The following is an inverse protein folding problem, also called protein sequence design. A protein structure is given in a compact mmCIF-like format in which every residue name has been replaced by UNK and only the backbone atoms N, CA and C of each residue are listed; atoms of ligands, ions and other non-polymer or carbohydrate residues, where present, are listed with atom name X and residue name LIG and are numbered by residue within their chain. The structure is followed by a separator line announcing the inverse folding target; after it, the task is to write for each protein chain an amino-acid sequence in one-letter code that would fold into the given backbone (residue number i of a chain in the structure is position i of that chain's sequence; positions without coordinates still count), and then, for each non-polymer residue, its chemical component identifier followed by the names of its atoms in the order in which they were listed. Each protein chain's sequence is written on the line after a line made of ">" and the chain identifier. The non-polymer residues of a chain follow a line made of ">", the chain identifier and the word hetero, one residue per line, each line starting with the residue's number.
data_IF_903203916029
#
_entry.id   IF_903203916029
#
_cell.length_a   1.000
_cell.length_b   1.000
_cell.length_c   1.000
_cell.angle_alpha   90.00
_cell.angle_beta   90.00
_cell.angle_gamma   90.00
#
_symmetry.space_group_name_H-M   'P 1'
#
loop_
_entity.id
_entity.type
_entity.pdbx_description
1 polymer ?
#
# COMPACT_ATOMS: atom_id res chain seq x y z
N UNK A 1 -41.38 33.95 -56.04
CA UNK A 1 -41.27 32.78 -54.81
C UNK A 1 -40.20 32.52 -54.08
N UNK A 2 -39.27 33.07 -53.34
CA UNK A 2 -37.90 33.05 -52.13
C UNK A 2 -38.64 31.97 -51.41
N UNK A 3 -37.69 30.95 -50.76
CA UNK A 3 -37.92 30.28 -49.76
C UNK A 3 -37.03 30.30 -48.82
N UNK A 4 -37.74 30.33 -47.52
CA UNK A 4 -37.14 31.00 -46.31
C UNK A 4 -36.17 30.17 -45.71
N UNK A 5 -35.16 30.56 -45.05
CA UNK A 5 -34.09 30.67 -44.69
C UNK A 5 -34.47 30.19 -42.92
N UNK A 6 -34.00 29.01 -42.57
CA UNK A 6 -34.53 28.14 -41.02
C UNK A 6 -33.18 28.98 -40.28
N UNK A 7 -33.06 29.24 -39.37
CA UNK A 7 -32.25 29.76 -38.64
C UNK A 7 -31.66 28.63 -38.15
N UNK A 8 -30.07 28.28 -37.91
CA UNK A 8 -29.08 27.41 -37.58
C UNK A 8 -29.04 27.75 -35.97
N UNK A 9 -29.05 26.07 -35.17
CA UNK A 9 -29.37 26.49 -33.79
C UNK A 9 -27.40 26.55 -33.36
N UNK A 10 -27.14 27.49 -32.43
CA UNK A 10 -26.13 27.37 -32.22
C UNK A 10 -25.49 26.07 -31.14
N UNK A 11 -24.21 25.88 -31.36
CA UNK A 11 -23.60 24.28 -30.64
C UNK A 11 -22.92 24.99 -29.26
N UNK A 12 -24.30 24.16 -28.04
CA UNK A 12 -23.91 23.79 -26.72
C UNK A 12 -22.37 23.84 -26.51
N UNK A 13 -22.64 24.34 -25.59
CA UNK A 13 -21.08 23.94 -24.84
C UNK A 13 -20.74 22.54 -24.07
N UNK A 14 -19.45 21.89 -24.10
CA UNK A 14 -19.85 20.59 -23.64
C UNK A 14 -19.84 20.99 -21.97
N UNK A 15 -20.82 20.28 -20.68
CA UNK A 15 -20.72 20.35 -19.55
C UNK A 15 -19.53 19.35 -19.62
N UNK A 16 -18.76 19.77 -18.66
CA UNK A 16 -17.85 19.43 -17.56
C UNK A 16 -18.58 18.27 -17.11
N UNK A 17 -17.98 16.78 -17.63
CA UNK A 17 -18.19 15.44 -16.85
C UNK A 17 -17.50 15.59 -15.95
N UNK A 18 -17.82 15.53 -14.41
CA UNK A 18 -16.69 15.16 -13.71
C UNK A 18 -16.15 13.28 -13.87
N UNK A 19 -14.92 13.64 -14.08
CA UNK A 19 -13.94 11.83 -13.86
C UNK A 19 -14.08 11.28 -13.15
N UNK A 20 -15.08 10.82 -12.76
CA UNK A 20 -15.33 9.14 -12.17
C UNK A 20 -15.00 7.96 -12.97
N UNK A 21 -13.56 7.89 -13.11
CA UNK A 21 -12.76 6.75 -13.91
C UNK A 21 -13.08 5.95 -12.86
N UNK A 22 -13.97 4.37 -13.27
CA UNK A 22 -14.31 3.44 -13.65
C UNK A 22 -13.29 2.59 -13.61
N UNK A 23 -12.37 1.99 -12.51
CA UNK A 23 -11.45 1.01 -12.73
C UNK A 23 -11.79 -0.38 -13.30
N UNK A 24 -11.91 -0.32 -15.03
CA UNK A 24 -11.99 -1.37 -15.54
C UNK A 24 -10.63 -1.87 -15.23
N UNK A 25 -11.06 -3.87 -14.42
CA UNK A 25 -9.97 -4.81 -14.78
C UNK A 25 -9.65 -4.90 -16.42
N UNK A 26 -8.59 -4.45 -16.57
CA UNK A 26 -7.43 -4.92 -17.65
C UNK A 26 -6.86 -6.06 -17.42
N UNK A 27 -6.91 -7.08 -17.41
CA UNK A 27 -5.98 -8.39 -18.00
C UNK A 27 -4.64 -7.71 -17.89
N UNK A 28 -3.44 -7.98 -17.30
CA UNK A 28 -2.39 -8.33 -18.22
C UNK A 28 -1.75 -8.07 -19.66
N UNK A 29 -1.07 -6.89 -19.33
CA UNK A 29 0.33 -6.39 -20.35
C UNK A 29 0.87 -5.70 -20.43
N UNK A 30 1.00 -4.65 -19.33
CA UNK A 30 1.57 -3.29 -18.72
C UNK A 30 2.52 -3.57 -17.82
N UNK A 31 3.69 -4.61 -17.80
CA UNK A 31 4.87 -4.43 -16.39
C UNK A 31 5.64 -3.54 -16.84
N UNK A 32 5.80 -2.81 -17.60
CA UNK A 32 6.95 -1.32 -18.03
C UNK A 32 6.18 -0.29 -17.47
N UNK A 33 4.93 0.11 -17.76
CA UNK A 33 4.28 1.48 -17.49
C UNK A 33 3.09 1.60 -16.22
N UNK A 34 3.22 0.43 -15.64
CA UNK A 34 2.10 0.51 -14.41
C UNK A 34 2.48 0.67 -12.85
N UNK A 35 2.39 1.60 -12.19
CA UNK A 35 3.05 1.42 -10.71
C UNK A 35 2.00 0.05 -9.81
N UNK A 36 2.68 -0.45 -9.17
CA UNK A 36 2.18 -1.42 -8.23
C UNK A 36 0.73 -1.64 -8.08
N UNK A 37 -0.41 -1.93 -8.78
CA UNK A 37 -1.70 -2.19 -8.61
C UNK A 37 -1.79 -2.71 -7.02
N UNK A 38 -2.25 -2.03 -5.96
CA UNK A 38 -2.11 -2.54 -4.43
C UNK A 38 -3.67 -3.61 -4.50
N UNK A 39 -3.44 -4.59 -4.20
CA UNK A 39 -4.24 -5.43 -4.21
C UNK A 39 -4.37 -6.04 -2.39
N UNK A 40 -5.45 -6.14 -2.02
CA UNK A 40 -5.97 -6.32 -1.06
C UNK A 40 -6.09 -8.10 -0.86
N UNK A 41 -6.04 -8.79 -0.28
CA UNK A 41 -5.84 -10.24 0.12
C UNK A 41 -7.87 -10.32 0.11
N UNK A 42 -8.21 -11.69 -0.51
CA UNK A 42 -9.34 -12.05 0.44
C UNK A 42 -9.44 -12.10 1.74
N UNK A 43 -10.23 -11.91 2.31
CA UNK A 43 -10.52 -11.80 4.12
C UNK A 43 -11.59 -13.17 4.40
N UNK A 44 -11.19 -14.14 5.48
CA UNK A 44 -12.19 -15.24 5.47
C UNK A 44 -11.87 -15.14 7.13
N UNK A 45 -11.30 -14.26 7.76
CA UNK A 45 -11.74 -15.18 8.98
C UNK A 45 -13.19 -14.17 9.26
N UNK A 46 -13.57 -15.52 10.85
CA UNK A 46 -14.62 -15.34 11.32
C UNK A 46 -15.12 -13.23 11.98
N UNK A 47 -16.32 -12.65 11.44
CA UNK A 47 -16.29 -11.68 12.32
C UNK A 47 -15.79 -10.33 10.96
N UNK A 48 -15.12 -9.18 11.61
CA UNK A 48 -14.83 -7.97 11.01
C UNK A 48 -13.25 -8.30 11.00
N UNK A 49 -12.55 -8.55 9.95
CA UNK A 49 -11.14 -8.43 9.88
C UNK A 49 -10.92 -7.58 8.56
N UNK A 50 -9.56 -7.47 8.61
CA UNK A 50 -8.69 -5.91 7.81
C UNK A 50 -7.82 -6.94 7.24
N UNK A 51 -7.55 -5.97 5.82
CA UNK A 51 -5.68 -5.87 5.55
C UNK A 51 -5.78 -4.35 5.39
N UNK A 52 -4.18 -4.55 5.40
CA UNK A 52 -3.46 -2.56 5.37
C UNK A 52 -2.14 -2.87 4.36
N UNK A 53 -2.76 -2.43 3.00
CA UNK A 53 -1.62 -2.52 1.97
C UNK A 53 -0.70 -1.11 2.30
N UNK A 54 0.44 -0.39 2.23
CA UNK A 54 1.32 0.33 2.45
C UNK A 54 2.09 0.41 1.06
N UNK A 55 2.21 1.80 0.50
CA UNK A 55 3.30 2.15 -0.52
C UNK A 55 4.24 3.18 0.10
N UNK A 56 5.30 2.80 -0.26
CA UNK A 56 6.55 3.30 0.12
C UNK A 56 7.22 4.06 -1.31
N UNK A 57 6.62 5.03 -1.42
CA UNK A 57 7.86 6.23 -2.44
C UNK A 57 8.74 6.92 -1.72
N UNK A 58 10.05 6.25 -2.95
CA UNK A 58 10.92 7.45 -2.50
C UNK A 58 11.70 7.50 -3.82
N UNK A 59 12.67 8.52 -4.20
CA UNK A 59 13.42 9.31 -4.70
C UNK A 59 15.10 9.54 -4.10
N UNK A 60 16.09 8.73 -4.55
CA UNK A 60 17.31 8.75 -4.76
C UNK A 60 18.32 9.70 -5.89
N UNK A 61 19.23 10.47 -5.24
CA UNK A 61 20.16 11.19 -5.91
C UNK A 61 21.44 10.52 -5.55
N UNK A 62 21.66 9.76 -6.49
CA UNK A 62 23.14 8.93 -6.15
C UNK A 62 23.01 7.75 -4.69
N UNK A 63 23.29 8.04 -4.03
CA UNK A 63 22.94 7.18 -2.33
C UNK A 63 21.70 8.16 -1.34
N UNK A 64 21.42 8.89 -1.58
CA UNK A 64 20.69 10.01 -0.79
C UNK A 64 19.20 9.69 -1.38
N UNK A 65 18.76 9.59 -0.10
CA UNK A 65 17.47 9.99 -0.22
C UNK A 65 16.81 11.67 -0.71
N UNK A 66 16.34 12.13 -1.76
CA UNK A 66 15.36 13.53 -1.19
C UNK A 66 14.05 13.34 -1.20
N UNK A 67 13.16 12.38 -1.16
CA UNK A 67 11.84 12.66 -0.98
C UNK A 67 11.42 11.35 -0.48
N UNK A 68 10.74 10.82 0.52
CA UNK A 68 9.73 9.99 0.92
C UNK A 68 8.54 10.49 1.15
N UNK A 69 7.92 9.10 0.97
CA UNK A 69 6.24 9.26 1.26
C UNK A 69 5.74 7.85 1.23
N UNK A 70 5.07 7.68 2.80
CA UNK A 70 3.95 6.68 2.49
C UNK A 70 2.72 6.67 2.37
N UNK A 71 2.21 5.78 1.52
CA UNK A 71 0.52 5.82 1.37
C UNK A 71 -0.04 4.66 1.43
N UNK A 72 -0.93 4.32 2.15
CA UNK A 72 -1.71 3.34 2.21
C UNK A 72 -3.07 3.06 2.33
N UNK A 73 -3.98 1.98 2.10
CA UNK A 73 -5.07 1.89 2.06
C UNK A 73 -5.13 0.45 3.22
N UNK A 74 -6.03 0.87 3.69
CA UNK A 74 -7.04 -0.36 4.93
C UNK A 74 -8.49 -0.65 4.32
N UNK A 75 -8.43 -1.89 3.76
CA UNK A 75 -9.66 -2.81 3.29
C UNK A 75 -10.55 -3.42 4.23
N UNK A 76 -11.41 -3.48 5.14
CA UNK A 76 -12.44 -4.35 6.06
C UNK A 76 -13.12 -5.44 4.79
N UNK A 77 -13.66 -6.49 5.37
CA UNK A 77 -14.85 -7.45 5.15
C UNK A 77 -15.27 -7.86 6.62
N UNK A 78 -16.50 -8.61 6.11
CA UNK A 78 -17.28 -9.08 7.20
C UNK A 78 -17.93 -10.57 7.06
N UNK A 79 -17.33 -11.40 7.66
CA UNK A 79 -18.05 -12.80 7.75
C UNK A 79 -19.04 -13.11 8.79
N UNK A 80 -20.14 -13.15 8.90
CA UNK A 80 -20.52 -13.66 10.21
C UNK A 80 -20.26 -14.53 10.98
N UNK A 81 -20.07 -14.76 11.91
CA UNK A 81 -20.17 -16.09 12.91
C UNK A 81 -20.82 -16.72 13.09
N UNK A 82 -20.72 -18.13 12.96
CA UNK A 82 -22.30 -18.73 13.03
C UNK A 82 -23.68 -18.21 14.58
N UNK A 83 -22.81 -17.47 15.57
CA UNK A 83 -24.15 -17.04 16.23
C UNK A 83 -24.27 -16.15 16.25
N UNK A 84 -23.90 -15.48 14.99
CA UNK A 84 -24.42 -13.71 14.11
C UNK A 84 -25.23 -14.32 13.05
N UNK A 85 -25.41 -15.11 12.58
CA UNK A 85 -25.93 -15.42 11.34
C UNK A 85 -28.02 -15.65 11.40
N UNK A 86 -28.34 -15.55 12.45
CA UNK A 86 -29.68 -15.50 12.76
C UNK A 86 -30.00 -13.54 12.93
N UNK A 87 -28.89 -13.05 13.70
CA UNK A 87 -29.14 -11.74 13.08
C UNK A 87 -28.29 -10.75 13.44
N UNK A 88 -27.03 -11.16 12.06
CA UNK A 88 -25.88 -10.01 12.14
C UNK A 88 -26.12 -8.27 12.38
N UNK A 89 -24.77 -8.02 13.34
CA UNK A 89 -24.73 -6.62 13.85
C UNK A 89 -25.12 -5.65 12.32
N UNK A 90 -25.50 -4.65 12.51
CA UNK A 90 -25.72 -4.17 11.15
C UNK A 90 -24.45 -2.82 11.32
N UNK A 91 -23.52 -2.75 12.02
CA UNK A 91 -22.63 -1.53 12.44
C UNK A 91 -21.91 -1.94 13.50
N UNK A 92 -20.29 -1.48 13.23
CA UNK A 92 -19.48 -1.88 14.13
C UNK A 92 -18.64 -0.35 14.65
N UNK A 93 -18.27 0.07 15.53
CA UNK A 93 -17.31 0.72 15.94
C UNK A 93 -15.81 0.52 15.75
N UNK A 94 -15.15 1.44 15.11
CA UNK A 94 -13.72 0.71 15.12
C UNK A 94 -12.72 2.04 15.38
N UNK A 95 -11.23 1.64 16.12
CA UNK A 95 -10.74 2.76 16.21
C UNK A 95 -9.13 2.33 15.17
N UNK A 96 -8.72 3.61 14.85
CA UNK A 96 -7.40 3.33 14.54
C UNK A 96 -6.71 3.68 15.54
N UNK A 97 -5.77 2.71 15.92
CA UNK A 97 -4.73 2.26 16.80
C UNK A 97 -3.26 3.21 16.36
N UNK A 98 -2.50 3.77 16.77
CA UNK A 98 -1.31 5.22 16.79
C UNK A 98 -2.51 6.30 15.41
N UNK A 99 -3.23 6.51 15.73
CA UNK A 99 -3.98 7.85 14.79
C UNK A 99 -2.77 8.54 14.19
N UNK A 100 -2.17 9.14 15.85
CA UNK A 100 -1.49 10.48 15.23
C UNK A 100 -0.04 10.18 14.36
N UNK A 101 0.16 9.02 14.21
CA UNK A 101 0.85 8.92 13.21
C UNK A 101 0.58 9.43 11.48
N UNK A 102 -0.32 9.53 11.30
CA UNK A 102 -1.46 10.03 10.02
C UNK A 102 -1.35 11.91 9.64
N UNK A 103 -0.37 11.56 8.72
CA UNK A 103 -0.80 13.22 8.18
C UNK A 103 -2.00 13.70 7.80
N UNK A 104 -2.82 12.54 6.63
CA UNK A 104 -4.19 12.33 6.28
C UNK A 104 -4.94 11.17 6.21
N UNK A 105 -6.17 11.14 6.39
CA UNK A 105 -6.51 10.42 6.18
C UNK A 105 -8.28 10.38 5.63
N UNK A 106 -8.63 9.53 4.69
CA UNK A 106 -10.01 9.46 4.05
C UNK A 106 -10.68 8.10 4.29
N UNK A 107 -11.74 8.33 5.19
CA UNK A 107 -12.98 7.39 5.02
C UNK A 107 -13.39 7.05 3.77
N UNK A 108 -13.99 6.23 3.56
CA UNK A 108 -14.95 5.93 2.63
C UNK A 108 -16.31 5.80 2.89
N UNK A 109 -16.98 7.15 2.82
CA UNK A 109 -18.21 7.81 2.91
C UNK A 109 -19.47 6.81 2.75
N UNK A 110 -19.63 5.60 1.76
CA UNK A 110 -20.34 5.09 1.51
C UNK A 110 -20.95 3.88 2.48
N UNK A 111 -19.68 3.54 4.07
CA UNK A 111 -20.05 3.18 4.97
C UNK A 111 -18.99 3.42 5.94
N UNK A 112 -18.48 4.44 6.15
CA UNK A 112 -18.37 4.58 7.06
C UNK A 112 -17.97 6.05 7.63
N UNK A 113 -18.79 6.48 8.83
CA UNK A 113 -18.95 7.64 9.45
C UNK A 113 -18.21 7.68 10.64
N UNK A 114 -17.59 9.17 10.88
CA UNK A 114 -16.69 9.11 11.68
C UNK A 114 -17.78 9.57 13.37
N UNK A 115 -17.07 9.14 14.34
CA UNK A 115 -17.81 9.39 15.52
C UNK A 115 -17.40 10.84 16.13
N UNK A 116 -18.49 11.65 16.29
CA UNK A 116 -18.53 12.70 16.83
C UNK A 116 -17.10 12.74 17.98
N UNK A 117 -16.71 14.12 18.07
CA UNK A 117 -15.42 14.09 19.23
C UNK A 117 -14.56 13.26 19.65
N UNK A 118 -14.64 12.38 18.64
CA UNK A 118 -13.73 11.06 18.85
C UNK A 118 -12.80 11.05 18.03
N UNK A 119 -11.94 11.55 17.68
CA UNK A 119 -10.81 11.45 16.99
C UNK A 119 -10.10 9.90 16.52
N UNK A 120 -9.75 9.49 15.34
CA UNK A 120 -9.70 8.18 14.64
C UNK A 120 -10.69 7.21 15.52
N UNK A 121 -11.79 7.15 15.59
CA UNK A 121 -12.75 6.57 15.74
C UNK A 121 -13.85 6.77 14.56
N UNK A 122 -14.31 5.63 14.21
CA UNK A 122 -15.56 5.45 13.02
C UNK A 122 -16.56 4.36 12.98
N UNK A 123 -17.76 4.53 12.78
CA UNK A 123 -19.00 3.71 12.82
C UNK A 123 -18.69 3.26 11.36
N UNK A 124 -18.49 1.88 11.32
CA UNK A 124 -18.76 0.98 10.21
C UNK A 124 -19.95 0.44 10.29
N UNK A 125 -20.90 0.34 8.81
CA UNK A 125 -21.37 -0.24 8.29
C UNK A 125 -21.36 -1.38 8.01
N UNK A 126 -21.82 -2.91 8.34
CA UNK A 126 -21.26 -4.00 7.72
C UNK A 126 -22.09 -4.62 6.50
N UNK A 127 -22.99 -4.44 6.35
CA UNK A 127 -23.97 -4.24 5.57
C UNK A 127 -23.34 -4.81 4.10
N UNK A 128 -22.24 -4.01 3.55
CA UNK A 128 -21.34 -3.72 2.29
C UNK A 128 -20.29 -4.58 2.32
N UNK A 129 -19.55 -5.34 3.24
CA UNK A 129 -18.12 -5.47 3.84
C UNK A 129 -18.36 -7.26 3.33
N UNK A 130 -18.81 -7.86 2.53
CA UNK A 130 -18.54 -9.16 2.18
C UNK A 130 -17.98 -9.57 1.49
N UNK A 131 -17.36 -8.71 0.85
CA UNK A 131 -15.68 -8.46 0.47
C UNK A 131 -14.37 -7.91 0.69
N UNK A 132 -13.72 -7.78 0.95
CA UNK A 132 -12.37 -6.65 1.00
C UNK A 132 -12.60 -5.38 0.33
N UNK A 133 -13.52 -4.40 0.92
CA UNK A 133 -13.68 -2.72 0.46
C UNK A 133 -12.80 -2.03 0.61
N UNK A 134 -12.03 -1.27 0.39
CA UNK A 134 -11.39 -0.29 0.57
C UNK A 134 -12.09 0.70 1.87
N UNK A 135 -12.01 0.68 2.70
CA UNK A 135 -12.56 1.31 4.22
C UNK A 135 -12.00 2.69 4.18
N UNK A 136 -10.15 2.71 4.24
CA UNK A 136 -9.58 3.98 4.40
C UNK A 136 -8.48 4.25 3.53
N UNK A 137 -8.27 5.49 2.88
CA UNK A 137 -6.92 5.58 2.43
C UNK A 137 -6.62 6.71 3.42
N UNK A 138 -4.84 6.90 3.39
CA UNK A 138 -4.08 7.42 4.16
C UNK A 138 -2.41 7.92 3.85
N UNK A 139 -1.68 8.96 4.27
CA UNK A 139 -0.51 9.67 4.00
C UNK A 139 -0.18 9.12 5.99
N UNK A 140 0.95 8.09 5.94
CA UNK A 140 1.90 8.59 7.21
C UNK A 140 2.89 9.90 6.74
N UNK A 141 2.45 10.63 8.39
CA UNK A 141 3.18 11.79 8.64
C UNK A 141 4.77 11.30 8.79
N UNK A 142 5.67 11.68 8.03
CA UNK A 142 7.20 11.38 8.15
C UNK A 142 7.94 12.80 8.16
N UNK A 143 8.57 12.62 9.31
CA UNK A 143 9.94 13.82 9.56
C UNK A 143 11.32 13.02 8.47
N UNK A 144 12.22 14.19 7.80
CA UNK A 144 13.64 13.60 7.41
C UNK A 144 13.89 12.53 8.25
N UNK A 145 14.12 12.60 9.33
CA UNK A 145 15.14 11.77 10.34
C UNK A 145 14.60 10.28 10.49
N UNK A 146 13.39 10.33 10.17
CA UNK A 146 12.25 8.65 10.60
C UNK A 146 12.48 8.25 8.67
N UNK A 147 12.85 8.66 7.65
CA UNK A 147 12.87 8.20 6.24
C UNK A 147 13.27 6.78 6.56
N UNK A 148 14.89 6.81 6.60
CA UNK A 148 15.59 5.14 7.01
C UNK A 148 14.79 4.10 7.26
N UNK A 149 13.65 4.58 8.16
CA UNK A 149 12.65 3.45 9.26
C UNK A 149 11.79 2.53 7.50
N UNK A 150 11.68 3.73 6.21
CA UNK A 150 10.83 3.16 5.21
C UNK A 150 11.42 2.45 3.94
N UNK A 151 13.18 3.05 4.38
CA UNK A 151 14.07 2.57 3.09
C UNK A 151 15.16 1.53 2.98
N UNK A 152 14.31 0.44 2.71
CA UNK A 152 15.06 -1.22 3.10
C UNK A 152 16.34 -1.17 1.89
N UNK A 153 16.10 -0.43 1.05
CA UNK A 153 17.09 -0.75 -0.06
C UNK A 153 17.47 0.74 -0.75
N UNK A 154 18.89 0.94 -0.94
CA UNK A 154 19.08 2.18 -1.62
C UNK A 154 19.28 1.73 -2.87
N UNK A 155 19.33 2.47 -3.99
CA UNK A 155 19.53 2.41 -5.13
C UNK A 155 20.38 3.49 -5.96
N UNK A 156 21.06 3.70 -6.69
CA UNK A 156 22.21 4.23 -7.26
C UNK A 156 22.56 3.68 -9.00
N UNK A 157 21.79 4.20 -9.99
CA UNK A 157 22.29 4.65 -11.02
C UNK A 157 23.72 5.52 -11.65
N UNK A 158 24.20 4.72 -12.62
CA UNK A 158 25.48 5.81 -12.87
C UNK A 158 25.56 5.58 -14.20
N UNK A 159 25.31 6.90 -15.09
CA UNK A 159 24.99 6.81 -16.59
C UNK A 159 25.86 7.29 -17.38
N UNK A 160 25.93 6.87 -18.31
CA UNK A 160 26.95 7.16 -19.15
C UNK A 160 26.42 7.36 -20.85
N UNK A 161 26.14 8.30 -21.03
CA UNK A 161 24.76 9.00 -22.17
C UNK A 161 26.44 9.10 -23.41
N UNK A 162 26.05 8.45 -24.82
CA UNK A 162 27.04 9.02 -25.83
C UNK A 162 26.36 8.53 -27.28
N UNK A 163 26.55 9.44 -28.21
CA UNK A 163 25.51 9.49 -29.66
C UNK A 163 25.13 8.61 -30.17
N UNK A 164 25.83 6.98 -30.49
CA UNK A 164 25.16 5.67 -30.44
C UNK A 164 25.10 5.10 -29.72
N UNK A 165 25.32 5.07 -28.20
CA UNK A 165 25.09 4.50 -27.20
C UNK A 165 25.04 4.74 -25.87
N UNK A 166 23.91 4.14 -25.33
CA UNK A 166 23.68 4.51 -23.49
C UNK A 166 23.83 3.38 -22.93
N UNK A 167 25.04 3.91 -21.29
CA UNK A 167 25.07 2.91 -20.72
C UNK A 167 24.95 3.08 -19.39
N UNK A 168 24.45 2.05 -18.42
CA UNK A 168 23.94 2.55 -16.94
C UNK A 168 24.80 1.25 -16.16
N UNK A 169 25.04 1.77 -15.15
CA UNK A 169 25.68 1.04 -13.70
C UNK A 169 25.10 1.26 -12.56
N UNK A 170 24.00 0.27 -12.25
CA UNK A 170 22.91 0.43 -11.39
C UNK A 170 23.29 -0.33 -10.13
N UNK A 171 23.85 0.15 -8.87
CA UNK A 171 24.45 -0.38 -7.70
C UNK A 171 23.29 -0.24 -7.17
N UNK A 172 22.66 -1.75 -6.12
CA UNK A 172 21.87 -1.32 -5.13
C UNK A 172 22.87 -2.17 -3.88
N UNK A 173 21.95 -1.83 -2.67
CA UNK A 173 22.23 -2.18 -1.60
C UNK A 173 21.20 -2.54 -0.60
N UNK A 174 21.42 -3.16 0.89
CA UNK A 174 20.39 -2.59 1.96
C UNK A 174 20.93 -1.23 2.35
N UNK A 175 19.58 -0.53 2.68
CA UNK A 175 19.93 1.05 3.74
C UNK A 175 20.67 0.19 4.77
N UNK A 176 21.79 0.81 5.62
CA UNK A 176 22.28 0.46 6.67
C UNK A 176 21.92 1.29 8.06
N UNK A 177 21.33 2.18 7.56
CA UNK A 177 20.30 3.34 8.53
C UNK A 177 19.02 2.75 8.77
N UNK A 178 18.27 1.65 8.00
CA UNK A 178 16.95 1.14 8.11
C UNK A 178 16.99 0.30 9.69
N UNK A 179 16.19 0.98 10.10
CA UNK A 179 16.05 0.60 11.82
C UNK A 179 14.70 -0.09 11.81
N UNK A 180 14.68 -1.60 11.45
CA UNK A 180 13.70 -2.26 11.76
C UNK A 180 13.35 -1.95 13.06
N UNK A 181 11.39 -1.91 13.09
CA UNK A 181 11.09 -1.90 14.23
C UNK A 181 10.48 -3.63 14.84
N UNK A 182 11.32 -4.53 14.41
CA UNK A 182 11.19 -5.69 14.74
C UNK A 182 11.74 -6.25 16.28
N UNK A 183 10.97 -6.74 17.05
CA UNK A 183 11.21 -7.47 17.81
C UNK A 183 12.34 -8.23 17.95
N UNK A 184 14.06 -8.41 17.77
CA UNK A 184 14.95 -8.96 18.28
C UNK A 184 15.00 -9.87 16.41
N UNK A 185 15.47 -9.63 15.78
CA UNK A 185 16.05 -11.11 15.34
C UNK A 185 15.67 -11.71 13.85
N UNK A 186 14.41 -11.24 13.39
CA UNK A 186 13.67 -11.65 12.24
C UNK A 186 14.23 -11.17 10.95
N UNK A 187 14.93 -11.28 9.96
CA UNK A 187 14.95 -10.94 8.96
C UNK A 187 14.03 -10.49 8.02
N UNK A 188 14.32 -9.25 7.67
CA UNK A 188 13.06 -8.89 6.13
C UNK A 188 13.71 -9.33 5.05
N UNK A 189 12.53 -9.85 4.28
CA UNK A 189 12.51 -10.55 2.65
C UNK A 189 11.79 -9.50 1.88
N UNK A 190 12.76 -8.58 0.92
CA UNK A 190 12.20 -7.91 0.29
C UNK A 190 11.77 -9.11 -1.23
N UNK A 191 10.26 -9.34 -1.44
CA UNK A 191 9.99 -10.74 -2.46
C UNK A 191 9.76 -9.80 -3.67
N UNK A 192 10.30 -10.55 -4.77
CA UNK A 192 9.97 -10.40 -6.05
C UNK A 192 10.41 -9.02 -6.49
N UNK A 193 11.64 -9.13 -6.17
CA UNK A 193 12.18 -7.81 -6.11
C UNK A 193 13.18 -7.56 -7.65
N UNK A 194 12.30 -6.60 -8.57
CA UNK A 194 13.12 -6.30 -9.69
C UNK A 194 13.20 -4.76 -9.75
N UNK A 195 14.65 -4.60 -10.81
CA UNK A 195 14.69 -3.28 -11.13
C UNK A 195 14.28 -3.07 -12.80
N UNK A 196 13.96 -2.01 -13.58
CA UNK A 196 13.58 -1.22 -14.08
C UNK A 196 14.69 -0.21 -14.83
N UNK A 197 15.18 -0.17 -15.98
CA UNK A 197 15.79 0.97 -16.49
C UNK A 197 15.52 1.31 -18.00
N UNK A 198 15.84 2.39 -18.32
CA UNK A 198 15.95 2.36 -19.41
C UNK A 198 16.30 4.11 -20.22
N UNK A 199 16.15 4.73 -21.68
CA UNK A 199 16.20 5.60 -22.07
C UNK A 199 14.62 6.41 -22.53
N UNK A 200 15.02 7.46 -23.06
CA UNK A 200 13.56 8.10 -23.75
C UNK A 200 14.05 8.77 -24.46
N UNK A 201 13.03 9.34 -25.35
CA UNK A 201 13.36 10.25 -26.08
C UNK A 201 13.71 9.63 -28.00
N UNK A 202 13.95 8.28 -27.55
CA UNK A 202 14.49 7.93 -28.63
C UNK A 202 14.39 5.99 -28.51
N UNK A 203 13.45 5.60 -29.38
CA UNK A 203 13.56 3.84 -29.30
C UNK A 203 15.49 3.32 -29.63
N UNK A 204 16.11 2.55 -29.22
CA UNK A 204 17.12 1.86 -28.87
C UNK A 204 17.06 0.62 -29.57
N UNK A 205 18.15 0.23 -30.70
CA UNK A 205 17.89 -1.53 -31.55
C UNK A 205 18.13 -2.20 -31.08
N UNK A 206 18.82 -2.29 -29.81
CA UNK A 206 19.07 -3.15 -29.10
C UNK A 206 19.73 -2.94 -27.47
N UNK A 207 19.30 -3.83 -27.00
CA UNK A 207 20.25 -3.56 -25.33
C UNK A 207 20.89 -5.12 -24.68
N UNK A 208 22.29 -4.97 -24.34
CA UNK A 208 23.26 -5.98 -23.57
C UNK A 208 22.97 -5.59 -22.49
N UNK A 209 23.43 -6.76 -21.52
CA UNK A 209 23.02 -6.59 -20.03
C UNK A 209 23.41 -7.39 -19.14
N UNK A 210 23.98 -7.15 -18.06
CA UNK A 210 24.73 -8.25 -17.06
C UNK A 210 24.29 -7.87 -15.41
N UNK A 211 23.56 -8.92 -14.92
CA UNK A 211 23.00 -9.91 -15.40
C UNK A 211 22.47 -10.13 -16.84
N UNK A 212 21.33 -11.52 -17.36
CA UNK A 212 21.06 -11.09 -18.57
C UNK A 212 19.70 -10.77 -17.83
N UNK A 213 18.60 -10.03 -18.49
CA UNK A 213 17.68 -9.23 -18.41
C UNK A 213 16.80 -9.21 -19.59
N UNK A 214 15.86 -8.97 -19.06
CA UNK A 214 14.57 -8.19 -20.48
C UNK A 214 14.74 -7.23 -20.79
N UNK A 215 14.71 -7.20 -22.23
CA UNK A 215 15.04 -5.82 -22.81
C UNK A 215 13.39 -6.02 -23.90
N UNK A 216 12.61 -4.57 -22.90
CA UNK A 216 11.15 -4.07 -23.77
C UNK A 216 11.91 -3.09 -24.75
N UNK A 217 12.21 -3.35 -26.19
CA UNK A 217 12.53 -2.77 -26.92
C UNK A 217 11.30 -1.63 -27.33
N UNK A 218 10.34 -1.61 -27.42
CA UNK A 218 9.22 -0.68 -27.79
C UNK A 218 9.24 0.84 -27.08
N UNK A 219 9.25 0.10 -25.39
CA UNK A 219 9.24 0.87 -24.44
C UNK A 219 10.55 1.64 -24.30
N UNK A 220 11.99 1.21 -24.25
CA UNK A 220 12.99 1.51 -24.33
C UNK A 220 13.89 1.47 -22.90
N UNK A 221 13.39 -0.19 -22.34
CA UNK A 221 13.14 -0.43 -21.18
C UNK A 221 14.08 -1.90 -20.75
N UNK A 222 14.81 -1.96 -19.92
CA UNK A 222 15.69 -2.86 -19.50
C UNK A 222 15.29 -3.36 -17.99
N UNK A 223 14.77 -5.00 -17.41
CA UNK A 223 14.30 -5.03 -16.25
C UNK A 223 14.79 -6.69 -15.95
N UNK A 224 15.39 -6.05 -15.18
CA UNK A 224 15.81 -7.82 -13.96
C UNK A 224 15.04 -7.88 -13.05
N UNK A 225 14.66 -8.96 -13.09
CA UNK A 225 14.14 -10.03 -11.91
C UNK A 225 14.50 -10.78 -11.44
N UNK A 226 15.12 -10.45 -10.01
CA UNK A 226 16.34 -11.09 -9.07
C UNK A 226 15.06 -12.00 -8.29
N UNK A 227 14.23 -12.36 -8.02
CA UNK A 227 13.64 -13.35 -6.79
C UNK A 227 13.16 -12.00 -5.72
N UNK A 228 13.80 -12.98 -4.81
CA UNK A 228 13.75 -12.65 -3.22
C UNK A 228 15.14 -12.41 -3.01
N UNK A 229 15.13 -11.12 -2.24
CA UNK A 229 16.28 -10.86 -1.46
C UNK A 229 16.15 -10.79 0.27
N UNK A 230 16.61 -11.62 1.15
CA UNK A 230 17.03 -11.26 2.29
C UNK A 230 17.97 -10.29 2.90
N UNK A 231 17.52 -9.33 3.48
CA UNK A 231 18.72 -8.13 3.38
C UNK A 231 19.68 -8.14 4.35
N UNK A 232 19.77 -9.35 5.24
CA UNK A 232 21.51 -9.76 5.71
C UNK A 232 22.01 -10.15 4.93
N UNK A 233 21.94 -11.13 3.66
CA UNK A 233 22.57 -11.82 3.28
C UNK A 233 23.45 -11.21 2.09
N UNK A 234 24.37 -11.73 1.98
CA UNK A 234 25.40 -11.04 0.74
C UNK A 234 24.91 -10.60 -0.72
N UNK A 235 23.67 -11.62 -0.96
CA UNK A 235 22.60 -11.36 -1.93
C UNK A 235 22.24 -9.84 -2.18
N UNK A 236 22.42 -9.04 -0.78
CA UNK A 236 21.16 -8.09 -0.66
C UNK A 236 21.94 -7.00 -1.13
N UNK A 237 23.56 -6.96 -1.66
CA UNK A 237 24.11 -6.10 -2.39
C UNK A 237 24.97 -6.42 -3.57
N UNK A 238 24.06 -6.24 -4.79
CA UNK A 238 24.38 -6.37 -6.15
C UNK A 238 24.57 -4.76 -7.43
N UNK A 239 25.26 -4.94 -8.15
CA UNK A 239 25.47 -4.45 -9.80
C UNK A 239 25.28 -5.18 -10.93
N UNK A 240 23.99 -3.98 -11.68
CA UNK A 240 23.35 -4.62 -12.75
C UNK A 240 24.03 -3.49 -13.82
N UNK A 241 24.39 -4.19 -14.93
CA UNK A 241 24.78 -3.09 -15.68
C UNK A 241 23.77 -3.30 -17.05
N UNK A 242 23.52 -2.30 -18.22
CA UNK A 242 22.93 -2.09 -19.43
C UNK A 242 23.67 -1.29 -20.14
N UNK A 243 23.39 -1.79 -21.60
CA UNK A 243 24.29 -0.96 -22.35
C UNK A 243 23.06 -1.07 -23.50
N UNK A 244 22.37 0.22 -24.09
CA UNK A 244 21.81 0.69 -25.44
C UNK A 244 22.07 0.75 -26.29
N UNK A 245 21.98 0.28 -27.05
CA UNK A 245 22.58 1.18 -28.67
C UNK A 245 21.69 1.77 -29.16
N UNK A 246 21.91 2.96 -29.69
CA UNK A 246 21.02 4.20 -30.12
C UNK A 246 21.38 4.30 -31.59
N UNK A 247 20.90 4.17 -32.50
CA UNK A 247 20.55 4.61 -34.16
C UNK A 247 20.61 6.52 -33.99
N UNK A 248 22.11 6.74 -33.85
CA UNK A 248 22.17 8.17 -33.85
C UNK A 248 21.86 8.98 -35.05
N UNK A 249 20.40 9.20 -34.75
CA UNK A 249 20.08 10.41 -36.27
C UNK A 249 20.39 11.87 -35.88
N UNK A 250 20.74 12.53 -36.75
CA UNK A 250 20.74 14.15 -36.31
C UNK A 250 19.70 14.64 -35.79
N UNK A 251 19.62 15.36 -35.01
CA UNK A 251 18.58 15.81 -34.02
C UNK A 251 17.97 14.71 -32.87
N UNK A 252 18.30 13.61 -32.60
CA UNK A 252 17.67 12.83 -31.95
C UNK A 252 18.61 12.91 -30.46
N UNK A 253 17.58 13.10 -29.42
CA UNK A 253 18.69 13.70 -28.27
C UNK A 253 17.73 12.38 -27.09
N UNK A 254 18.46 11.16 -26.75
CA UNK A 254 18.41 10.43 -25.94
C UNK A 254 18.46 10.92 -24.49
N UNK A 255 17.78 10.62 -23.82
CA UNK A 255 17.85 10.82 -21.87
C UNK A 255 18.16 9.55 -21.58
N UNK A 256 18.37 9.43 -19.89
CA UNK A 256 18.23 8.67 -19.81
C UNK A 256 16.65 8.52 -18.33
N UNK A 257 16.23 7.84 -18.48
CA UNK A 257 14.87 7.32 -17.86
C UNK A 257 15.41 7.54 -16.01
N UNK A 258 14.27 7.61 -15.36
CA UNK A 258 14.76 6.90 -13.70
C UNK A 258 14.79 5.19 -13.56
N UNK A 259 15.52 5.28 -12.70
CA UNK A 259 15.74 3.78 -12.80
C UNK A 259 15.06 3.26 -11.48
N UNK A 260 13.85 2.59 -11.83
CA UNK A 260 12.65 1.87 -10.87
C UNK A 260 13.25 0.76 -9.93
N UNK A 261 12.83 0.78 -8.74
CA UNK A 261 12.91 -0.52 -7.48
C UNK A 261 11.55 -1.07 -7.83
N UNK A 262 11.29 -2.25 -7.60
CA UNK A 262 9.80 -3.10 -7.40
C UNK A 262 9.95 -4.03 -6.07
N UNK A 263 9.90 -4.09 -4.89
CA UNK A 263 9.99 -4.76 -4.11
C UNK A 263 8.14 -5.37 -3.20
N UNK A 264 8.00 -6.02 -2.34
CA UNK A 264 7.15 -6.23 -1.73
C UNK A 264 7.90 -7.04 -0.32
N UNK A 265 7.10 -6.85 1.01
CA UNK A 265 7.19 -7.38 1.98
C UNK A 265 5.43 -8.07 2.72
N UNK A 266 5.45 -8.98 3.14
CA UNK A 266 4.21 -9.97 3.60
C UNK A 266 4.10 -10.43 4.54
N UNK A 267 3.48 -10.54 5.47
CA UNK A 267 3.08 -11.03 6.78
C UNK A 267 3.75 -10.62 8.14
N UNK A 268 4.32 -11.26 8.76
CA UNK A 268 4.95 -10.92 9.84
C UNK A 268 6.05 -9.52 9.67
N UNK A 269 6.63 -10.10 8.46
CA UNK A 269 7.40 -9.10 8.61
C UNK A 269 7.31 -7.43 7.81
N UNK A 270 5.60 -7.53 7.70
CA UNK A 270 5.17 -6.15 6.97
C UNK A 270 4.80 -5.38 8.22
N UNK A 271 4.77 -6.14 9.38
CA UNK A 271 4.37 -5.27 10.92
C UNK A 271 5.60 -4.16 11.05
N UNK A 272 6.92 -5.33 10.80
CA UNK A 272 8.26 -4.28 11.26
C UNK A 272 8.44 -3.80 9.94
N UNK A 273 7.92 -3.40 8.94
CA UNK A 273 8.52 -2.78 7.73
C UNK A 273 7.63 -1.92 7.47
N UNK A 274 6.27 -1.99 8.15
CA UNK A 274 5.34 -0.97 7.65
C UNK A 274 5.11 0.06 9.25
N UNK A 275 3.88 0.91 8.69
CA UNK A 275 3.84 2.14 10.05
C UNK A 275 3.39 1.38 11.34
N UNK A 276 3.12 1.54 12.58
CA UNK A 276 2.65 1.27 13.51
C UNK A 276 1.31 1.03 13.87
N UNK A 277 0.14 1.72 12.12
CA UNK A 277 -1.24 1.66 12.09
C UNK A 277 -1.78 0.37 12.64
N UNK A 278 -2.73 0.51 13.48
CA UNK A 278 -3.73 -0.74 13.33
C UNK A 278 -5.37 -0.25 13.53
N UNK A 279 -5.86 -1.23 13.52
CA UNK A 279 -7.37 -1.05 13.94
C UNK A 279 -7.82 -1.81 15.16
N UNK A 280 -8.52 -1.61 15.95
CA UNK A 280 -9.55 -1.76 16.85
C UNK A 280 -11.08 -2.13 16.52
N UNK A 281 -11.67 -3.07 17.16
CA UNK A 281 -13.05 -2.93 17.21
C UNK A 281 -13.52 -2.74 19.01
N UNK A 282 -14.56 -2.03 19.03
CA UNK A 282 -15.47 -2.18 20.29
C UNK A 282 -16.19 -3.87 20.08
N UNK A 283 -15.93 -4.00 21.08
CA UNK A 283 -16.75 -5.47 21.48
C UNK A 283 -17.26 -5.32 22.57
N UNK A 284 -19.02 -5.76 22.90
CA UNK A 284 -19.60 -5.87 23.90
C UNK A 284 -19.19 -6.72 24.55
N UNK A 285 -18.76 -7.02 25.90
CA UNK A 285 -18.73 -8.35 27.23
C UNK A 285 -19.42 -8.18 27.27
N UNK A 286 -19.98 -9.27 27.53
CA UNK A 286 -21.15 -9.85 28.56
C UNK A 286 -20.27 -10.33 30.25
N UNK A 287 -20.74 -9.51 30.88
CA UNK A 287 -19.53 -10.41 32.01
C UNK A 287 -20.36 -11.63 32.39
N UNK A 288 -19.85 -13.09 32.36
CA UNK A 288 -19.54 -14.10 32.73
C UNK A 288 -20.41 -14.33 34.28
N UNK A 289 -21.27 -13.94 34.34
CA UNK A 289 -21.97 -14.06 35.89
C UNK A 289 -20.79 -15.18 36.48
N UNK A 290 -19.93 -14.90 37.56
CA UNK A 290 -19.57 -16.39 38.26
C UNK A 290 -20.62 -17.06 38.91
N UNK A 291 -20.89 -17.94 38.37
CA UNK A 291 -21.64 -18.84 39.14
C UNK A 291 -21.55 -18.70 40.41
N UNK A 292 -22.93 -18.31 41.11
CA UNK A 292 -22.56 -17.91 42.76
C UNK A 292 -22.79 -19.59 43.11
N UNK A 293 -21.57 -19.96 44.02
CA UNK A 293 -21.82 -21.05 44.67
C UNK A 293 -23.09 -21.63 46.08
N UNK A 294 -23.57 -22.39 44.82
CA UNK A 294 -24.59 -22.73 45.40
C UNK A 294 -24.86 -23.20 47.10
N UNK A 295 -24.21 -22.85 47.77
CA UNK A 295 -23.96 -23.01 48.98
C UNK A 295 -22.93 -22.10 50.03
N UNK A 296 -22.86 -20.85 49.40
CA UNK A 296 -22.96 -19.59 50.30
C UNK A 296 -23.68 -19.04 51.20
N UNK A 297 -23.41 -19.13 52.05
CA UNK A 297 -24.30 -18.25 53.64
C UNK A 297 -25.28 -17.14 52.94
N UNK A 298 -26.49 -17.61 53.26
CA UNK A 298 -27.62 -16.43 53.15
C UNK A 298 -27.23 -14.98 53.33
N UNK A 299 -26.16 -14.75 54.55
CA UNK A 299 -25.64 -13.35 54.69
C UNK A 299 -24.81 -12.59 53.67
N UNK A 300 -24.38 -13.24 52.21
CA UNK A 300 -23.78 -12.36 51.16
C UNK A 300 -24.53 -12.34 50.42
N UNK A 301 -26.07 -12.90 50.34
CA UNK A 301 -26.74 -12.35 49.31
C UNK A 301 -27.66 -10.95 49.26
N UNK A 302 -27.40 -10.38 50.53
CA UNK A 302 -28.42 -9.25 50.73
C UNK A 302 -28.06 -7.96 49.88
N UNK A 303 -26.33 -7.90 49.35
CA UNK A 303 -25.98 -7.14 48.76
C UNK A 303 -25.36 -7.00 47.42
N UNK A 304 -26.02 -8.04 46.65
CA UNK A 304 -26.02 -8.41 45.46
C UNK A 304 -27.11 -7.85 44.31
N UNK A 305 -28.14 -7.61 44.88
CA UNK A 305 -29.35 -7.62 44.09
C UNK A 305 -30.02 -6.44 43.32
N UNK A 306 -29.13 -5.35 43.11
CA UNK A 306 -29.37 -4.29 42.36
C UNK A 306 -28.17 -3.57 41.51
N UNK A 307 -27.42 -5.08 40.28
CA UNK A 307 -26.94 -4.90 39.13
C UNK A 307 -27.15 -4.98 37.87
N UNK A 308 -28.09 -4.28 37.38
CA UNK A 308 -28.33 -4.84 35.80
C UNK A 308 -26.26 -4.53 35.30
N UNK A 309 -25.99 -5.55 34.88
CA UNK A 309 -25.24 -6.18 34.44
C UNK A 309 -24.84 -5.02 33.27
N UNK A 310 -23.76 -3.96 33.83
CA UNK A 310 -23.07 -3.28 32.90
C UNK A 310 -22.40 -3.72 32.02
N UNK A 311 -22.80 -3.69 30.76
CA UNK A 311 -22.04 -4.48 29.47
C UNK A 311 -20.95 -3.49 29.44
N UNK A 312 -20.05 -3.53 30.04
CA UNK A 312 -18.62 -3.72 29.82
C UNK A 312 -17.73 -3.66 28.04
N UNK A 313 -17.40 -2.28 28.00
CA UNK A 313 -16.98 -2.23 25.98
C UNK A 313 -15.91 -1.83 26.32
N UNK A 314 -14.90 -3.34 25.29
CA UNK A 314 -13.84 -3.56 25.52
C UNK A 314 -13.01 -3.50 24.19
N UNK A 315 -12.13 -2.38 23.78
CA UNK A 315 -11.29 -2.92 22.40
C UNK A 315 -10.74 -3.78 21.97
N UNK A 316 -11.07 -4.50 21.39
CA UNK A 316 -10.27 -5.74 20.84
C UNK A 316 -9.71 -5.09 19.43
N UNK A 317 -8.35 -5.67 19.27
CA UNK A 317 -7.60 -5.57 17.88
C UNK A 317 -8.15 -6.40 16.63
N UNK A 318 -8.50 -5.97 15.93
CA UNK A 318 -8.54 -6.61 14.54
C UNK A 318 -7.76 -7.61 13.71
N UNK A 319 -7.99 -8.51 13.51
CA UNK A 319 -7.04 -9.75 12.26
C UNK A 319 -7.06 -8.62 11.28
N UNK A 320 -5.89 -8.83 10.95
CA UNK A 320 -4.84 -8.13 9.98
C UNK A 320 -4.00 -8.23 8.86
N UNK A 321 -4.09 -8.49 7.69
CA UNK A 321 -2.88 -8.66 6.67
C UNK A 321 -2.44 -7.94 6.34
N UNK A 322 -1.19 -7.72 6.64
CA UNK A 322 -0.16 -6.81 6.21
C UNK A 322 0.65 -6.76 4.68
N UNK A 323 0.41 -5.73 4.23
CA UNK A 323 1.99 -5.46 3.13
C UNK A 323 2.33 -4.33 3.16
N UNK A 324 3.49 -4.54 2.73
CA UNK A 324 4.60 -2.95 2.48
C UNK A 324 5.31 -3.26 0.87
N UNK A 325 4.57 -2.55 0.10
CA UNK A 325 5.53 -2.49 -1.33
C UNK A 325 6.31 -1.20 -1.35
N UNK A 326 6.78 -1.64 -2.68
CA UNK A 326 7.94 -0.20 -3.54
C UNK A 326 6.50 0.55 -4.30
N UNK A 327 6.56 1.65 -4.10
CA UNK A 327 5.53 2.46 -5.22
C UNK A 327 6.13 3.07 -5.97
N UNK A 328 6.84 4.09 -6.35
CA UNK A 328 7.32 4.89 -7.27
C UNK A 328 8.50 4.87 -6.13
N UNK A 329 9.38 3.77 -6.74
CA UNK A 329 10.74 4.14 -5.48
C UNK A 329 12.31 3.86 -6.54
N UNK A 330 12.41 5.18 -6.84
CA UNK A 330 13.19 5.71 -8.13
C UNK A 330 14.73 5.82 -7.71
N UNK A 331 15.62 5.82 -8.80
CA UNK A 331 16.92 6.48 -8.32
C UNK A 331 17.21 7.29 -9.33
N UNK A 332 18.09 8.21 -9.66
CA UNK A 332 18.26 9.23 -10.51
C UNK A 332 19.72 9.24 -11.03
#
# INVERSE_FOLDING_TARGET
>A
MTPLKVPRAAPALPSEASDTQSIRSSRSVTSFTGGAVVRHPELHEPGLSSSLVESVNASFDSEQATRVTVVGEIALAYNPRDAEALSPPTAQVVRMDNFLVLEKVAPNPTFISTVPEKAGEYTVSLAHLRRATVAFRYQVHLEETSWPDYLPIIVSPRWRMEPHQASVILDYKPNPDYHRRTTAGTPITLRNISFITGIDGVIPTSCQSKPVGTFARDFGRMAWKLGDITLDDASATGRLVARFTIDGGAGTTAKHALSEVRWEVVGDEAVAAGSPLGLSSLEKVEEVKEEVDPFADEETLSKGAEGMGEKKEEWKKLPMVRKVASGKYFGA
#
